data_IF_994886641103
#
_entry.id   IF_994886641103
#
_cell.length_a   1.000
_cell.length_b   1.000
_cell.length_c   1.000
_cell.angle_alpha   90.00
_cell.angle_beta   90.00
_cell.angle_gamma   90.00
#
_symmetry.space_group_name_H-M   'P 1'
#
loop_
_entity.id
_entity.type
_entity.pdbx_description
1 polymer ?
#
# COMPACT_ATOMS: atom_id res chain seq x y z
N UNK A 1 -24.07 -32.28 19.55
CA UNK A 1 -25.04 -31.81 19.78
C UNK A 1 -25.12 -30.53 20.64
N UNK A 2 -25.19 -29.56 19.77
CA UNK A 2 -26.53 -28.35 20.34
C UNK A 2 -26.46 -27.74 21.60
N UNK A 3 -27.23 -26.85 21.03
CA UNK A 3 -28.14 -25.83 20.25
C UNK A 3 -28.08 -24.07 20.34
N UNK A 4 -27.15 -23.81 19.22
CA UNK A 4 -27.30 -22.16 18.86
C UNK A 4 -26.71 -21.83 17.85
N UNK A 5 -27.19 -22.19 16.84
CA UNK A 5 -27.70 -21.56 15.68
C UNK A 5 -29.08 -20.92 15.95
N UNK A 6 -28.17 -19.21 16.99
CA UNK A 6 -29.43 -18.42 16.73
C UNK A 6 -30.16 -18.13 15.83
N UNK A 7 -31.40 -18.74 15.30
CA UNK A 7 -32.74 -18.11 15.00
C UNK A 7 -32.50 -17.19 14.87
N UNK A 8 -32.22 -15.93 14.21
CA UNK A 8 -31.94 -14.18 14.64
C UNK A 8 -33.27 -14.10 14.63
N UNK A 9 -33.44 -13.86 16.18
CA UNK A 9 -34.94 -13.32 16.84
C UNK A 9 -35.68 -12.07 15.94
N UNK A 10 -36.60 -12.83 15.31
CA UNK A 10 -37.45 -12.15 14.51
C UNK A 10 -38.37 -11.12 15.25
N UNK A 11 -38.84 -10.01 14.94
CA UNK A 11 -40.21 -9.50 15.27
C UNK A 11 -41.04 -10.14 15.38
N UNK A 12 -42.48 -8.98 15.73
CA UNK A 12 -43.75 -9.24 15.86
C UNK A 12 -43.76 -9.74 13.64
N UNK A 13 -43.29 -9.16 12.79
CA UNK A 13 -43.18 -9.11 11.43
C UNK A 13 -42.25 -10.05 10.57
N UNK A 14 -41.65 -10.23 11.04
CA UNK A 14 -40.37 -11.54 10.75
C UNK A 14 -39.04 -10.98 10.29
N UNK A 15 -39.16 -9.97 10.82
CA UNK A 15 -38.01 -8.96 10.16
C UNK A 15 -36.56 -9.45 11.30
N UNK A 16 -35.32 -9.49 11.11
CA UNK A 16 -34.33 -9.72 11.55
C UNK A 16 -34.47 -8.15 12.93
N UNK A 17 -34.34 -8.75 14.08
CA UNK A 17 -34.10 -7.83 14.89
C UNK A 17 -32.58 -7.56 15.23
N UNK A 18 -32.10 -6.27 15.33
CA UNK A 18 -30.83 -5.57 15.47
C UNK A 18 -30.66 -5.39 16.57
N UNK A 19 -29.57 -6.18 17.19
CA UNK A 19 -29.11 -6.30 18.84
C UNK A 19 -27.45 -5.07 18.09
N UNK A 20 -28.63 -3.90 19.24
CA UNK A 20 -27.59 -2.48 19.28
C UNK A 20 -26.30 -2.68 20.20
N UNK A 21 -26.46 -3.77 20.94
CA UNK A 21 -25.61 -3.79 22.24
C UNK A 21 -24.40 -4.89 21.32
N UNK A 22 -22.77 -4.32 20.96
CA UNK A 22 -21.54 -5.30 21.48
C UNK A 22 -21.93 -6.41 21.79
N UNK A 23 -21.50 -7.60 21.04
CA UNK A 23 -21.71 -8.65 21.45
C UNK A 23 -20.57 -9.06 22.94
N UNK A 24 -19.47 -8.43 22.66
CA UNK A 24 -18.72 -8.50 23.63
C UNK A 24 -18.52 -7.69 24.73
N UNK A 25 -19.41 -6.66 25.03
CA UNK A 25 -19.74 -5.95 26.19
C UNK A 25 -18.81 -4.72 26.26
N UNK A 26 -18.23 -4.19 25.04
CA UNK A 26 -17.39 -3.36 24.70
C UNK A 26 -18.61 -1.98 24.74
N UNK A 27 -17.89 -0.47 24.36
CA UNK A 27 -18.85 0.70 24.17
C UNK A 27 -19.36 0.41 22.90
N UNK A 28 -20.92 0.92 22.86
CA UNK A 28 -22.10 1.08 21.97
C UNK A 28 -21.64 2.69 21.58
N UNK A 29 -20.64 2.93 21.16
CA UNK A 29 -20.57 4.52 20.61
C UNK A 29 -20.81 4.16 18.75
N UNK A 30 -20.77 5.62 18.63
CA UNK A 30 -20.82 5.58 16.62
C UNK A 30 -20.25 4.52 15.83
N UNK A 31 -19.21 4.27 16.30
CA UNK A 31 -18.46 3.60 15.21
C UNK A 31 -19.08 1.96 15.47
N UNK A 32 -19.72 1.87 16.37
CA UNK A 32 -20.43 0.54 16.62
C UNK A 32 -21.86 0.73 15.86
N UNK A 33 -22.34 1.19 16.14
CA UNK A 33 -24.04 1.64 15.33
C UNK A 33 -23.40 1.56 13.09
N UNK A 34 -22.51 2.36 13.21
CA UNK A 34 -22.15 2.76 11.76
C UNK A 34 -21.57 1.17 10.96
N UNK A 35 -21.12 0.58 11.90
CA UNK A 35 -20.96 -1.07 11.26
C UNK A 35 -21.96 -2.30 11.24
N UNK A 36 -23.04 -1.94 12.38
CA UNK A 36 -24.00 -2.68 12.47
C UNK A 36 -25.10 -2.28 11.05
N UNK A 37 -24.98 -0.75 11.04
CA UNK A 37 -25.76 -0.18 9.73
C UNK A 37 -25.08 -0.65 8.09
N UNK A 38 -23.78 -0.90 8.33
CA UNK A 38 -22.92 -1.51 6.81
C UNK A 38 -23.61 -2.27 7.19
N UNK A 39 -23.14 -3.82 7.95
CA UNK A 39 -23.64 -5.25 7.69
C UNK A 39 -25.29 -5.14 7.43
N UNK A 40 -26.27 -4.51 7.91
CA UNK A 40 -27.39 -4.31 7.40
C UNK A 40 -27.80 -4.24 5.75
N UNK A 41 -26.84 -3.16 5.27
CA UNK A 41 -27.10 -3.02 3.67
C UNK A 41 -26.00 -4.04 3.45
N UNK A 42 -25.02 -4.25 3.82
CA UNK A 42 -24.32 -5.59 3.20
C UNK A 42 -25.48 -6.85 2.62
N UNK A 43 -26.30 -6.88 3.48
CA UNK A 43 -27.23 -7.80 3.60
C UNK A 43 -28.73 -7.58 3.14
N UNK A 44 -28.27 -6.41 2.40
CA UNK A 44 -30.09 -5.67 1.60
C UNK A 44 -30.87 -5.09 2.30
N UNK A 45 -30.24 -4.43 3.17
CA UNK A 45 -31.22 -3.20 3.98
C UNK A 45 -31.31 -2.11 2.81
N UNK A 46 -32.44 -1.58 3.04
CA UNK A 46 -32.55 0.11 2.49
C UNK A 46 -31.98 0.94 3.35
N UNK A 47 -30.56 1.69 3.41
CA UNK A 47 -30.76 2.59 4.73
C UNK A 47 -30.60 4.45 3.78
N UNK A 48 -31.73 4.84 4.39
CA UNK A 48 -31.83 6.38 4.07
C UNK A 48 -30.81 6.93 4.26
N UNK A 49 -29.48 7.38 3.92
CA UNK A 49 -28.59 7.90 3.58
C UNK A 49 -28.40 9.61 3.84
N UNK A 50 -29.60 9.58 3.26
CA UNK A 50 -30.23 11.58 3.43
C UNK A 50 -30.23 11.48 4.86
N UNK A 51 -31.23 11.01 5.97
CA UNK A 51 -30.97 10.71 7.41
C UNK A 51 -30.03 10.94 8.29
N UNK A 52 -28.88 10.13 7.66
CA UNK A 52 -27.67 9.93 7.65
C UNK A 52 -27.02 11.08 7.94
N UNK A 53 -27.37 11.91 7.30
CA UNK A 53 -26.75 13.19 6.95
C UNK A 53 -26.89 14.25 7.47
N UNK A 54 -28.32 14.65 7.84
CA UNK A 54 -29.59 15.47 8.27
C UNK A 54 -28.70 16.27 9.17
N UNK A 55 -28.38 17.35 9.20
CA UNK A 55 -27.94 18.65 10.10
C UNK A 55 -26.43 18.37 9.86
N UNK A 56 -25.76 17.79 9.15
CA UNK A 56 -24.44 17.82 9.34
C UNK A 56 -23.99 18.99 8.18
N UNK A 57 -22.85 19.64 7.94
CA UNK A 57 -22.71 20.20 6.97
C UNK A 57 -21.83 19.55 5.92
N UNK A 58 -21.98 18.84 4.73
CA UNK A 58 -20.97 17.79 4.43
C UNK A 58 -21.21 18.06 2.93
N UNK A 59 -19.56 18.65 2.36
CA UNK A 59 -19.17 19.02 1.24
C UNK A 59 -19.57 18.55 0.03
N UNK A 60 -20.62 18.43 -0.49
CA UNK A 60 -20.92 17.58 -2.10
C UNK A 60 -19.67 17.48 -2.72
N UNK A 61 -18.78 16.54 -3.51
CA UNK A 61 -18.13 16.50 -4.04
C UNK A 61 -18.60 16.15 -5.41
N UNK A 62 -18.25 16.91 -6.43
CA UNK A 62 -18.92 16.23 -8.04
C UNK A 62 -18.07 14.78 -7.81
N UNK A 63 -19.53 14.24 -8.21
CA UNK A 63 -18.70 12.80 -9.29
C UNK A 63 -18.30 13.31 -10.31
N UNK A 64 -17.00 12.90 -10.74
CA UNK A 64 -16.26 12.61 -12.39
C UNK A 64 -17.59 12.44 -13.12
N UNK A 65 -18.03 13.25 -14.02
CA UNK A 65 -18.83 13.07 -15.36
C UNK A 65 -18.92 12.10 -16.03
N UNK A 66 -18.29 11.39 -15.60
CA UNK A 66 -17.98 10.13 -16.92
C UNK A 66 -17.32 8.80 -16.32
N UNK A 67 -17.58 7.78 -16.39
CA UNK A 67 -16.86 6.29 -15.75
C UNK A 67 -15.80 5.80 -16.39
N UNK A 68 -15.39 6.37 -17.76
CA UNK A 68 -13.74 6.07 -18.18
C UNK A 68 -13.55 7.64 -19.02
N UNK A 69 -13.73 8.69 -18.96
CA UNK A 69 -13.38 9.81 -19.35
C UNK A 69 -11.92 9.05 -19.50
N UNK A 70 -11.21 8.91 -20.95
CA UNK A 70 -10.03 9.10 -21.41
C UNK A 70 -9.27 10.23 -21.57
N UNK A 71 -8.97 10.86 -20.26
CA UNK A 71 -8.42 11.83 -19.76
C UNK A 71 -7.28 10.78 -19.69
N UNK A 72 -5.78 10.98 -20.10
CA UNK A 72 -4.39 10.62 -19.60
C UNK A 72 -4.85 11.89 -18.35
N UNK A 73 -4.86 11.50 -17.03
CA UNK A 73 -4.54 11.68 -16.02
C UNK A 73 -2.94 10.96 -15.50
N UNK A 74 -2.44 11.08 -16.29
CA UNK A 74 -1.25 11.05 -15.95
C UNK A 74 -0.74 11.90 -14.62
N UNK A 75 -0.68 11.42 -13.45
CA UNK A 75 0.20 12.00 -12.46
C UNK A 75 1.19 12.33 -13.00
N UNK A 76 1.36 13.44 -13.58
CA UNK A 76 2.69 14.25 -14.04
C UNK A 76 3.46 13.82 -13.07
N UNK A 77 4.58 12.97 -13.01
CA UNK A 77 5.75 12.63 -12.07
C UNK A 77 5.96 14.49 -11.59
N UNK A 78 5.65 15.03 -10.89
CA UNK A 78 5.66 16.29 -10.41
C UNK A 78 7.35 15.59 -10.11
N UNK A 79 8.09 16.24 -11.06
CA UNK A 79 9.30 17.36 -10.23
C UNK A 79 8.32 17.87 -9.16
N UNK A 80 8.93 16.65 -8.02
CA UNK A 80 8.09 17.26 -6.38
C UNK A 80 8.68 18.23 -6.49
N UNK A 81 8.05 19.35 -6.18
CA UNK A 81 8.50 21.03 -5.80
C UNK A 81 9.15 20.66 -4.56
N UNK A 82 10.39 20.38 -4.87
CA UNK A 82 11.14 20.27 -3.28
C UNK A 82 10.63 21.67 -2.82
N UNK A 83 9.81 21.34 -1.33
CA UNK A 83 9.33 22.73 -0.72
C UNK A 83 10.31 22.69 -0.33
N UNK A 84 11.04 23.90 0.00
CA UNK A 84 12.23 24.59 0.39
C UNK A 84 13.33 23.57 1.29
N UNK A 85 13.86 23.03 0.60
CA UNK A 85 14.58 22.10 0.59
C UNK A 85 14.97 22.19 2.39
N UNK A 86 14.19 21.49 3.43
CA UNK A 86 14.61 21.91 4.67
C UNK A 86 16.23 21.32 5.05
N UNK A 87 17.15 22.18 4.75
CA UNK A 87 18.52 21.66 4.98
C UNK A 87 18.81 21.35 6.51
N UNK A 88 18.30 20.09 7.58
CA UNK A 88 18.08 19.56 8.18
C UNK A 88 19.26 18.62 8.58
N UNK A 89 20.30 18.46 9.61
CA UNK A 89 21.41 18.18 10.14
C UNK A 89 21.16 16.23 9.67
N UNK A 90 19.97 15.91 9.38
CA UNK A 90 19.85 14.54 9.00
C UNK A 90 20.17 13.46 7.92
N UNK A 91 19.95 14.60 6.81
CA UNK A 91 20.12 14.28 5.48
C UNK A 91 20.88 12.94 5.28
N UNK A 92 20.31 11.81 4.60
CA UNK A 92 21.09 11.04 4.10
C UNK A 92 22.43 11.30 3.16
N UNK A 93 22.22 12.39 2.40
CA UNK A 93 23.18 13.34 1.60
C UNK A 93 24.51 13.86 2.31
N UNK A 94 24.10 13.83 3.35
CA UNK A 94 25.09 14.62 4.38
C UNK A 94 26.29 13.51 4.81
N UNK A 95 26.05 12.04 4.53
CA UNK A 95 26.72 10.99 4.86
C UNK A 95 27.51 10.35 3.72
N UNK A 96 26.89 11.12 2.71
CA UNK A 96 27.89 10.05 1.34
C UNK A 96 29.39 10.39 1.57
N UNK A 97 30.02 9.99 0.66
CA UNK A 97 31.87 10.02 0.36
C UNK A 97 31.35 10.03 -0.91
N UNK A 98 31.98 10.93 -1.76
CA UNK A 98 32.47 10.78 -3.36
C UNK A 98 33.28 9.67 -3.40
N UNK A 99 33.99 9.91 -2.56
CA UNK A 99 35.39 8.47 -2.92
C UNK A 99 35.09 7.12 -2.66
N UNK A 100 33.77 7.02 -2.03
CA UNK A 100 33.41 5.16 -1.81
C UNK A 100 31.89 5.64 -2.50
N UNK A 101 31.51 5.06 -3.50
CA UNK A 101 29.77 4.95 -3.77
C UNK A 101 29.40 3.82 -3.65
N UNK A 102 30.11 2.69 -3.08
CA UNK A 102 29.86 1.54 -1.92
C UNK A 102 29.20 1.77 -1.15
N UNK A 103 29.63 2.67 -0.25
CA UNK A 103 29.25 3.12 1.54
C UNK A 103 28.38 3.70 1.13
N UNK A 104 27.78 4.60 -0.01
CA UNK A 104 26.73 5.50 -0.29
C UNK A 104 25.71 4.41 -0.30
N UNK A 105 25.92 3.52 -1.47
CA UNK A 105 24.68 2.48 -1.41
C UNK A 105 24.18 1.74 -0.23
N UNK A 106 25.65 1.33 0.71
CA UNK A 106 24.80 0.84 1.73
C UNK A 106 23.88 1.25 2.74
N UNK A 107 24.72 3.19 2.55
CA UNK A 107 23.45 3.78 3.70
C UNK A 107 22.31 3.88 2.89
N UNK A 108 21.83 3.88 1.70
CA UNK A 108 20.65 3.88 1.13
C UNK A 108 20.09 2.88 1.46
N UNK A 109 20.56 1.22 1.34
CA UNK A 109 20.33 0.45 1.37
C UNK A 109 19.47 0.47 2.63
N UNK A 110 20.46 0.35 3.63
CA UNK A 110 20.16 0.51 5.38
C UNK A 110 19.22 1.35 5.41
N UNK A 111 18.98 2.55 4.94
CA UNK A 111 17.82 3.44 5.68
C UNK A 111 16.51 2.79 5.01
N UNK A 112 16.56 2.48 3.94
CA UNK A 112 15.41 1.88 3.12
C UNK A 112 15.00 0.28 3.84
N UNK A 113 16.04 -0.36 4.58
CA UNK A 113 15.80 -1.50 5.15
C UNK A 113 15.02 -1.33 6.78
N UNK A 114 15.57 0.16 6.94
CA UNK A 114 14.80 0.19 8.16
C UNK A 114 13.80 1.10 8.19
N UNK A 115 13.15 2.02 7.49
CA UNK A 115 12.21 2.42 7.05
C UNK A 115 11.03 1.31 7.05
N UNK A 116 11.30 0.44 5.68
CA UNK A 116 10.43 -0.47 6.00
C UNK A 116 10.34 -1.10 6.94
N UNK A 117 11.37 -1.46 7.45
CA UNK A 117 11.31 -2.55 8.85
C UNK A 117 10.08 -1.84 9.74
N UNK A 118 10.43 -0.43 9.98
CA UNK A 118 9.14 0.11 10.82
C UNK A 118 8.17 0.18 10.94
N UNK A 119 7.76 0.27 9.02
CA UNK A 119 6.09 -0.05 8.88
C UNK A 119 5.93 -1.32 8.74
N UNK A 120 6.28 -1.97 8.64
CA UNK A 120 5.96 -3.77 8.59
C UNK A 120 6.16 -4.06 10.01
N UNK A 121 6.55 -3.43 10.96
CA UNK A 121 6.87 -4.08 12.57
C UNK A 121 7.87 -5.14 13.21
N UNK A 122 8.80 -4.95 12.11
CA UNK A 122 10.73 -5.31 12.44
C UNK A 122 11.33 -5.30 11.26
N UNK A 123 13.02 -4.99 11.09
CA UNK A 123 13.61 -5.17 10.65
C UNK A 123 13.97 -6.06 10.09
N UNK A 124 13.70 -7.53 10.94
CA UNK A 124 14.12 -8.67 10.40
C UNK A 124 13.31 -9.16 9.71
N UNK A 125 12.27 -8.91 9.24
CA UNK A 125 11.20 -9.42 8.54
C UNK A 125 11.92 -8.98 7.24
N UNK A 126 12.20 -7.80 6.73
CA UNK A 126 12.74 -7.47 5.53
C UNK A 126 13.70 -8.09 4.60
N UNK A 127 13.75 -8.62 3.91
CA UNK A 127 14.81 -9.42 2.75
C UNK A 127 14.84 -8.56 1.54
N UNK A 128 16.08 -8.51 1.57
CA UNK A 128 16.70 -7.59 0.44
C UNK A 128 16.29 -8.11 -1.12
N UNK A 129 16.69 -9.23 -1.13
CA UNK A 129 16.06 -9.93 -2.53
C UNK A 129 14.75 -10.55 -2.57
N UNK A 130 13.88 -10.51 -1.54
CA UNK A 130 12.27 -10.56 -1.73
C UNK A 130 11.42 -9.13 -2.31
N UNK A 131 10.62 -9.93 -3.07
CA UNK A 131 9.48 -8.70 -3.15
C UNK A 131 9.03 -8.09 -2.31
N UNK A 132 8.75 -6.71 -2.52
CA UNK A 132 7.99 -5.98 -1.24
C UNK A 132 6.66 -6.89 -1.28
N UNK A 133 5.86 -6.74 -2.21
CA UNK A 133 4.59 -6.79 -2.35
C UNK A 133 4.01 -8.02 -1.32
N UNK A 134 5.09 -9.12 -2.15
CA UNK A 134 4.99 -10.15 -1.16
C UNK A 134 5.17 -10.40 0.35
N UNK A 135 6.02 -9.23 0.68
CA UNK A 135 6.20 -8.98 2.74
C UNK A 135 5.41 -8.34 3.00
N UNK A 136 3.80 -7.71 2.37
CA UNK A 136 2.94 -6.90 2.99
C UNK A 136 3.10 -5.60 2.93
N UNK A 137 3.59 -4.99 1.93
CA UNK A 137 4.10 -3.72 1.10
C UNK A 137 2.99 -3.11 0.60
N UNK A 138 2.13 -2.46 0.77
CA UNK A 138 1.21 -1.64 0.25
C UNK A 138 1.44 -0.87 -0.70
N UNK A 139 0.84 -0.13 -1.89
CA UNK A 139 1.13 0.74 -2.64
C UNK A 139 1.58 2.17 -1.98
N UNK A 140 0.27 2.20 -1.01
CA UNK A 140 0.46 3.48 -0.21
C UNK A 140 1.61 3.85 0.73
N UNK A 141 2.03 3.23 1.45
CA UNK A 141 3.27 3.01 2.26
C UNK A 141 4.39 3.08 1.03
N UNK A 142 4.65 2.59 0.36
CA UNK A 142 5.64 2.63 -0.72
C UNK A 142 5.59 3.86 -1.05
N UNK A 143 4.35 4.98 -1.74
CA UNK A 143 4.81 6.43 -2.09
C UNK A 143 5.21 6.97 -0.85
N UNK A 144 4.97 7.24 0.53
CA UNK A 144 5.33 7.74 1.66
C UNK A 144 6.96 7.05 1.86
N UNK A 145 7.37 5.81 1.22
CA UNK A 145 8.94 5.84 1.32
C UNK A 145 9.50 6.27 0.70
N UNK A 146 8.76 6.17 -0.91
CA UNK A 146 9.58 6.98 -1.81
C UNK A 146 9.77 8.31 -1.76
N UNK A 147 8.84 8.63 -1.48
CA UNK A 147 8.67 10.74 -1.05
C UNK A 147 9.46 10.80 0.20
N UNK A 148 9.94 10.05 1.27
CA UNK A 148 10.65 10.66 2.17
C UNK A 148 12.05 10.37 1.83
N UNK A 149 12.54 9.00 1.22
CA UNK A 149 13.64 9.25 0.10
C UNK A 149 14.20 9.72 -0.84
N UNK A 150 13.34 10.29 -1.49
CA UNK A 150 14.04 11.71 -2.17
C UNK A 150 14.49 13.16 -1.62
N UNK A 151 13.46 13.25 -0.10
CA UNK A 151 13.86 14.04 0.48
C UNK A 151 15.36 13.76 1.31
N UNK A 152 15.61 12.71 1.60
CA UNK A 152 16.82 12.48 2.26
C UNK A 152 17.76 12.21 1.19
N UNK A 153 18.09 11.97 0.28
CA UNK A 153 18.35 11.71 -1.06
C UNK A 153 18.42 12.89 -2.01
N UNK A 154 18.37 13.98 -1.78
CA UNK A 154 17.72 15.29 -2.84
C UNK A 154 17.76 14.82 -3.91
N UNK A 155 17.00 13.46 -4.92
CA UNK A 155 16.93 13.30 -5.43
C UNK A 155 15.19 13.19 -6.00
N UNK A 156 14.87 13.01 -7.33
CA UNK A 156 13.53 12.77 -7.49
C UNK A 156 13.19 11.55 -7.65
N UNK A 157 13.16 10.54 -6.41
CA UNK A 157 12.85 8.97 -7.03
C UNK A 157 11.52 9.34 -7.90
N UNK A 158 11.50 8.51 -8.97
CA UNK A 158 10.06 7.80 -9.69
C UNK A 158 8.83 6.63 -8.66
N UNK A 159 8.38 7.15 -8.60
CA UNK A 159 7.09 5.74 -7.88
C UNK A 159 7.53 4.27 -8.74
N UNK A 160 7.47 4.45 -9.71
CA UNK A 160 7.26 3.41 -10.67
C UNK A 160 8.34 2.84 -10.57
N UNK A 161 9.60 3.54 -10.05
CA UNK A 161 11.08 2.49 -9.78
C UNK A 161 10.59 1.04 -9.29
N UNK A 162 9.54 1.01 -8.23
CA UNK A 162 9.55 0.15 -7.63
C UNK A 162 8.77 -1.05 -8.07
N UNK A 163 7.81 -0.72 -9.11
CA UNK A 163 6.95 -1.88 -10.03
C UNK A 163 7.96 -2.46 -10.53
N UNK A 164 9.53 -1.77 -11.85
CA UNK A 164 10.27 -2.18 -12.58
C UNK A 164 10.87 -3.40 -11.54
N UNK A 165 11.87 -2.77 -10.09
CA UNK A 165 12.43 -3.36 -9.36
C UNK A 165 11.86 -3.35 -7.79
N UNK A 166 11.12 -4.59 -7.84
CA UNK A 166 10.24 -4.22 -6.76
C UNK A 166 11.00 -5.43 -5.46
N UNK A 167 12.38 -5.41 -5.54
CA UNK A 167 12.93 -5.57 -4.37
C UNK A 167 13.91 -4.20 -3.94
N UNK A 168 14.23 -4.42 -2.85
CA UNK A 168 15.15 -3.32 -1.80
C UNK A 168 16.54 -3.58 -2.35
N UNK A 169 17.18 -4.64 -3.25
CA UNK A 169 18.70 -4.10 -3.47
C UNK A 169 18.29 -3.75 -5.01
N UNK A 170 17.30 -4.32 -6.13
CA UNK A 170 17.29 -4.09 -7.37
C UNK A 170 17.08 -2.44 -7.79
N UNK A 171 16.08 -1.78 -6.52
CA UNK A 171 15.56 -0.63 -6.33
C UNK A 171 17.09 0.41 -6.30
N UNK A 172 17.40 -0.18 -5.22
CA UNK A 172 18.99 0.56 -4.45
C UNK A 172 19.60 0.83 -5.65
N UNK A 173 20.26 -0.06 -6.50
CA UNK A 173 20.92 -0.67 -7.48
C UNK A 173 20.78 0.24 -8.45
N UNK A 174 19.35 0.20 -9.09
CA UNK A 174 18.92 1.06 -10.23
C UNK A 174 18.92 3.02 -10.04
N UNK A 175 18.54 3.38 -8.57
CA UNK A 175 18.80 4.33 -8.31
C UNK A 175 19.92 5.42 -7.62
N UNK A 176 21.08 4.32 -7.22
CA UNK A 176 21.95 4.42 -7.53
C UNK A 176 23.09 4.97 -9.05
N UNK A 177 22.37 4.28 -10.06
CA UNK A 177 22.91 4.19 -10.80
C UNK A 177 22.52 5.77 -11.61
N UNK A 178 20.84 6.27 -11.32
CA UNK A 178 20.18 7.21 -11.83
C UNK A 178 20.92 8.85 -11.05
N UNK A 179 21.39 8.19 -9.96
CA UNK A 179 22.21 9.60 -9.36
C UNK A 179 23.52 9.67 -10.02
N UNK A 180 24.21 8.94 -10.79
CA UNK A 180 25.40 8.45 -11.16
C UNK A 180 26.22 8.37 -9.85
N UNK A 181 25.89 7.32 -9.48
CA UNK A 181 27.20 6.84 -7.82
C UNK A 181 27.91 5.87 -8.53
N UNK A 182 27.30 4.92 -9.14
CA UNK A 182 27.99 3.74 -9.96
C UNK A 182 27.52 3.82 -11.49
N UNK A 183 28.13 3.57 -11.81
CA UNK A 183 28.56 3.31 -12.94
C UNK A 183 28.39 1.41 -13.60
N UNK A 184 27.28 1.06 -14.13
CA UNK A 184 27.05 -0.72 -13.36
C UNK A 184 26.35 -0.92 -14.76
N UNK A 185 27.03 -2.00 -15.58
CA UNK A 185 26.69 -2.19 -16.95
C UNK A 185 25.23 -2.88 -17.19
N UNK A 186 24.60 -2.29 -17.94
CA UNK A 186 23.22 -2.54 -18.26
C UNK A 186 22.16 -4.27 -18.48
N UNK A 187 23.47 -4.84 -18.55
CA UNK A 187 23.12 -6.40 -18.08
C UNK A 187 22.23 -6.88 -17.40
N UNK A 188 21.87 -6.54 -15.88
CA UNK A 188 21.71 -7.07 -14.72
C UNK A 188 20.43 -6.80 -14.86
N UNK A 189 20.50 -5.63 -15.23
CA UNK A 189 17.84 -5.30 -14.97
C UNK A 189 17.79 -5.82 -15.57
N UNK A 190 17.45 -6.69 -16.87
CA UNK A 190 17.48 -7.86 -17.46
C UNK A 190 16.44 -9.15 -16.58
N UNK A 191 17.53 -9.66 -15.79
CA UNK A 191 17.69 -10.83 -14.91
C UNK A 191 16.50 -11.08 -13.53
N UNK A 192 16.63 -9.48 -13.22
CA UNK A 192 15.64 -9.36 -12.47
C UNK A 192 14.25 -9.52 -12.25
N UNK A 193 13.82 -8.81 -13.32
CA UNK A 193 12.83 -8.30 -13.63
C UNK A 193 12.33 -10.27 -14.06
N UNK A 194 11.78 -10.73 -13.11
CA UNK A 194 11.19 -11.83 -12.80
C UNK A 194 9.27 -11.35 -12.66
N UNK A 195 8.71 -10.76 -13.53
CA UNK A 195 7.40 -10.47 -12.87
C UNK A 195 7.13 -11.86 -12.64
N UNK A 196 5.57 -12.27 -11.76
CA UNK A 196 4.58 -12.71 -11.39
C UNK A 196 5.14 -13.51 -9.80
N UNK A 197 4.72 -12.79 -8.95
CA UNK A 197 4.44 -13.62 -7.54
C UNK A 197 4.46 -15.19 -7.94
N UNK A 198 4.61 -15.56 -6.56
CA UNK A 198 4.76 -17.18 -6.42
C UNK A 198 3.38 -17.21 -6.45
N UNK A 199 2.20 -16.42 -6.33
CA UNK A 199 0.43 -16.76 -6.43
C UNK A 199 0.10 -17.11 -7.85
N UNK A 200 0.49 -16.50 -8.72
CA UNK A 200 0.42 -16.75 -10.24
C UNK A 200 0.96 -18.05 -10.70
N UNK A 201 1.94 -18.28 -10.02
CA UNK A 201 2.93 -19.66 -10.58
C UNK A 201 1.99 -20.78 -10.04
N UNK A 202 1.25 -20.75 -8.85
CA UNK A 202 0.56 -21.58 -7.74
C UNK A 202 -0.92 -21.88 -8.93
N UNK A 203 -1.53 -20.55 -9.06
CA UNK A 203 -2.62 -20.84 -10.01
C UNK A 203 -2.36 -21.57 -11.42
N UNK A 204 -1.24 -21.30 -12.42
CA UNK A 204 -1.11 -21.55 -13.76
C UNK A 204 -0.83 -23.62 -13.42
N UNK A 205 -0.17 -23.88 -12.33
CA UNK A 205 0.60 -24.95 -11.78
C UNK A 205 -0.97 -25.98 -11.99
N UNK A 206 -2.17 -25.41 -11.21
CA UNK A 206 -3.79 -25.84 -11.43
C UNK A 206 -4.27 -26.16 -12.81
N UNK A 207 -4.49 -25.18 -13.41
CA UNK A 207 -4.87 -25.37 -14.68
C UNK A 207 -4.41 -26.33 -15.66
N UNK A 208 -2.78 -26.68 -15.70
CA UNK A 208 -2.22 -27.03 -16.75
C UNK A 208 -2.44 -28.72 -15.79
N UNK A 209 -2.83 -28.88 -15.10
CA UNK A 209 -3.28 -30.51 -14.89
C UNK A 209 -4.83 -30.87 -14.67
N UNK A 210 -5.53 -30.71 -15.82
CA UNK A 210 -7.32 -30.83 -15.58
C UNK A 210 -7.66 -31.43 -17.37
N UNK A 211 -6.86 -31.32 -18.14
CA UNK A 211 -7.30 -31.46 -19.62
C UNK A 211 -6.15 -33.44 -19.84
N UNK A 212 -5.98 -33.93 -18.97
CA UNK A 212 -5.94 -35.51 -19.55
C UNK A 212 -6.86 -36.37 -18.27
N UNK A 213 -7.77 -36.56 -18.60
CA UNK A 213 -8.65 -38.15 -18.36
C UNK A 213 -10.26 -37.78 -18.65
#
# INVERSE_FOLDING_TARGET
>A
GDPAALAEPLDRDGRPLLRLAPADGGPAGLGHLLTLAAEQWVGGAALDFTAVHAGSEVRRLPLPTYPFERGRHWVEPGHATAGPAQDGPGRLTARFDPGDPARNVELITDWLVEEVGRLLGGRQRVALDSNLFDMGVDSLVLIEVVAKLGQEVDFAVPPTSFIEFPTIRAFVDNLAELMGLVSGPRDRAAEAASPVSRRARKAQARQAGTEDL
#
